data_IF_752269078451
#
_entry.id   IF_752269078451
#
_cell.length_a   1.000
_cell.length_b   1.000
_cell.length_c   1.000
_cell.angle_alpha   90.00
_cell.angle_beta   90.00
_cell.angle_gamma   90.00
#
_symmetry.space_group_name_H-M   'P 1'
#
loop_
_entity.id
_entity.type
_entity.pdbx_description
1 polymer ?
#
# COMPACT_ATOMS: atom_id res chain seq x y z
N UNK A 1 -75.68 23.74 7.62
CA UNK A 1 -75.72 21.77 7.46
C UNK A 1 -75.03 21.82 6.32
N UNK A 2 -74.14 20.83 6.68
CA UNK A 2 -73.53 19.71 6.19
C UNK A 2 -72.22 19.23 6.70
N UNK A 3 -72.09 18.40 7.46
CA UNK A 3 -71.02 18.03 8.22
C UNK A 3 -70.01 16.36 6.62
N UNK A 4 -69.40 16.49 6.34
CA UNK A 4 -68.49 15.82 5.32
C UNK A 4 -67.26 15.75 6.12
N UNK A 5 -67.41 14.14 6.88
CA UNK A 5 -66.29 13.28 7.61
C UNK A 5 -65.68 12.62 6.39
N UNK A 6 -63.67 13.57 6.34
CA UNK A 6 -63.43 12.49 5.83
C UNK A 6 -62.44 11.38 6.60
N UNK A 7 -63.19 10.13 6.21
CA UNK A 7 -62.42 9.05 6.40
C UNK A 7 -60.60 8.81 6.00
N UNK A 8 -59.87 8.61 6.87
CA UNK A 8 -58.27 7.64 6.42
C UNK A 8 -58.72 6.62 6.84
N UNK A 9 -57.80 6.28 4.99
CA UNK A 9 -57.22 4.88 5.06
C UNK A 9 -56.51 4.29 6.43
N UNK A 10 -56.78 3.23 7.06
CA UNK A 10 -55.60 2.63 8.00
C UNK A 10 -54.35 1.89 7.46
N UNK A 11 -53.35 2.05 7.37
CA UNK A 11 -51.78 1.58 7.09
C UNK A 11 -51.93 0.34 7.73
N UNK A 12 -52.05 -1.20 6.82
CA UNK A 12 -51.83 -2.45 7.35
C UNK A 12 -50.52 -2.19 7.40
N UNK A 13 -50.04 -2.84 8.92
CA UNK A 13 -48.74 -2.82 9.13
C UNK A 13 -48.80 -4.64 8.39
N UNK A 14 -48.09 -4.49 7.54
CA UNK A 14 -47.22 -5.84 6.72
C UNK A 14 -46.04 -6.72 7.48
N UNK A 15 -46.61 -7.83 8.09
CA UNK A 15 -45.67 -8.77 8.14
C UNK A 15 -44.71 -9.20 7.43
N UNK A 16 -43.37 -9.67 8.23
CA UNK A 16 -41.99 -9.69 7.60
C UNK A 16 -42.47 -11.06 6.69
N UNK A 17 -42.21 -10.65 5.03
CA UNK A 17 -42.29 -11.30 4.18
C UNK A 17 -41.08 -12.56 4.47
N UNK A 18 -41.60 -13.62 4.71
CA UNK A 18 -40.67 -15.04 4.99
C UNK A 18 -40.41 -14.96 3.26
N UNK A 19 -39.07 -14.78 3.15
CA UNK A 19 -38.41 -15.00 2.21
C UNK A 19 -37.88 -16.97 2.16
N UNK A 20 -38.53 -17.55 1.64
CA UNK A 20 -38.44 -18.94 1.12
C UNK A 20 -36.85 -18.92 0.84
N UNK A 21 -36.03 -20.10 1.49
CA UNK A 21 -34.78 -20.57 1.21
C UNK A 21 -34.25 -20.73 -0.25
N UNK A 22 -33.90 -20.22 -0.97
CA UNK A 22 -33.45 -19.90 -2.13
C UNK A 22 -31.68 -20.11 -2.04
N UNK A 23 -30.66 -21.06 -2.52
CA UNK A 23 -29.48 -21.42 -2.21
C UNK A 23 -28.79 -19.75 -2.50
N UNK A 24 -28.57 -19.74 -0.98
CA UNK A 24 -27.74 -18.08 -0.82
C UNK A 24 -26.43 -18.32 -1.21
N UNK A 25 -25.84 -17.87 -2.85
CA UNK A 25 -24.78 -17.15 -3.30
C UNK A 25 -24.24 -16.14 -1.85
N UNK A 26 -23.46 -16.76 -0.95
CA UNK A 26 -23.19 -16.25 0.17
C UNK A 26 -21.73 -15.48 -0.60
N UNK A 27 -22.06 -14.24 -1.09
CA UNK A 27 -21.27 -13.30 -1.74
C UNK A 27 -20.24 -12.86 -0.19
N UNK A 28 -18.87 -14.01 -1.00
CA UNK A 28 -17.89 -14.47 0.63
C UNK A 28 -17.46 -12.69 0.43
N UNK A 29 -18.15 -12.38 2.01
CA UNK A 29 -17.61 -11.92 2.64
C UNK A 29 -15.88 -11.67 2.48
N UNK A 30 -15.86 -10.37 2.02
CA UNK A 30 -13.63 -10.40 2.32
C UNK A 30 -13.58 -10.73 4.02
N UNK A 31 -12.78 -11.83 3.93
CA UNK A 31 -12.83 -12.33 5.16
C UNK A 31 -11.37 -12.44 5.89
N UNK A 32 -10.45 -11.45 5.27
CA UNK A 32 -9.07 -10.86 6.12
C UNK A 32 -8.87 -9.38 5.91
N UNK A 33 -8.14 -9.39 7.29
CA UNK A 33 -7.89 -7.57 7.51
C UNK A 33 -6.56 -7.73 6.24
N UNK A 34 -6.14 -6.79 5.28
CA UNK A 34 -4.88 -6.70 4.67
C UNK A 34 -3.97 -6.18 5.59
N UNK A 35 -3.74 -7.10 6.84
CA UNK A 35 -3.12 -6.15 7.78
C UNK A 35 -1.57 -5.98 7.46
N UNK A 36 -1.00 -5.69 6.57
CA UNK A 36 0.52 -5.63 6.04
C UNK A 36 0.48 -4.61 5.14
N UNK A 37 -0.90 -3.90 4.79
CA UNK A 37 -1.03 -2.98 3.59
C UNK A 37 -1.41 -1.88 4.75
N UNK A 38 -0.55 -0.78 3.70
CA UNK A 38 -0.80 1.01 4.57
C UNK A 38 -0.81 1.77 2.99
N UNK A 39 -1.78 2.05 2.98
CA UNK A 39 -2.35 3.51 1.78
C UNK A 39 -2.16 4.35 2.55
N UNK A 40 -0.74 5.24 1.54
CA UNK A 40 -0.20 6.43 2.09
C UNK A 40 -1.08 7.55 1.01
N UNK A 41 -1.70 8.59 1.54
CA UNK A 41 -2.51 9.70 0.73
C UNK A 41 -1.19 10.85 0.90
N UNK A 42 -0.63 11.41 -0.96
CA UNK A 42 0.46 12.30 -0.78
C UNK A 42 0.23 13.56 -0.98
N UNK A 43 -0.14 14.48 -0.58
CA UNK A 43 -0.57 16.37 -0.90
C UNK A 43 -2.10 16.43 -1.06
N UNK A 44 -2.83 15.71 -0.45
CA UNK A 44 -4.15 15.37 -1.01
C UNK A 44 -4.80 16.69 -0.09
N UNK A 45 -5.86 17.27 -1.42
CA UNK A 45 -6.64 18.51 -1.28
C UNK A 45 -7.87 18.27 -0.96
N UNK A 46 -8.77 17.39 -1.16
CA UNK A 46 -10.18 17.27 -0.92
C UNK A 46 -10.82 16.60 0.07
N UNK A 47 -11.63 16.68 0.34
CA UNK A 47 -12.20 15.99 1.86
C UNK A 47 -12.86 14.83 1.33
N UNK A 48 -13.80 15.25 0.29
CA UNK A 48 -14.55 13.45 -0.49
C UNK A 48 -13.56 13.23 -1.12
N UNK A 49 -12.55 13.43 -1.47
CA UNK A 49 -11.69 12.12 -1.97
C UNK A 49 -11.27 11.25 -0.72
N UNK A 50 -10.60 11.72 -0.07
CA UNK A 50 -10.06 11.39 1.15
C UNK A 50 -11.14 10.50 1.89
N UNK A 51 -12.42 11.39 2.13
CA UNK A 51 -13.62 10.17 2.92
C UNK A 51 -13.76 9.04 1.67
N UNK A 52 -13.71 9.28 0.80
CA UNK A 52 -14.19 8.03 -0.30
C UNK A 52 -13.20 6.71 -0.76
N UNK A 53 -11.57 7.23 -0.63
CA UNK A 53 -10.40 6.63 -0.05
C UNK A 53 -10.76 5.85 1.14
N UNK A 54 -10.88 6.32 2.30
CA UNK A 54 -11.40 5.87 3.65
C UNK A 54 -12.26 4.73 3.47
N UNK A 55 -13.20 4.96 3.09
CA UNK A 55 -14.64 4.32 2.63
C UNK A 55 -14.14 3.46 1.98
N UNK A 56 -13.56 2.96 0.60
CA UNK A 56 -12.75 2.45 -0.30
C UNK A 56 -12.15 1.28 0.39
N UNK A 57 -11.08 1.69 1.40
CA UNK A 57 -10.35 0.75 2.22
C UNK A 57 -10.77 -0.05 3.19
N UNK A 58 -11.78 0.52 4.01
CA UNK A 58 -12.90 0.15 4.83
C UNK A 58 -14.06 -1.25 4.04
N UNK A 59 -14.27 -1.04 2.87
CA UNK A 59 -14.89 -2.06 2.21
C UNK A 59 -14.03 -2.86 2.02
N UNK A 60 -12.92 -3.36 2.23
CA UNK A 60 -11.74 -4.16 1.70
C UNK A 60 -11.23 -4.53 3.04
N UNK A 61 -11.24 -4.27 3.84
CA UNK A 61 -10.41 -4.65 5.00
C UNK A 61 -8.85 -4.00 5.12
N UNK A 62 -8.91 -2.90 4.44
CA UNK A 62 -7.13 -2.22 4.40
C UNK A 62 -7.47 -1.28 5.67
N UNK A 63 -7.02 -0.95 6.78
CA UNK A 63 -7.09 -0.41 8.03
C UNK A 63 -5.97 0.59 7.94
N UNK A 64 -5.18 0.52 7.59
CA UNK A 64 -4.04 1.45 8.06
C UNK A 64 -3.79 2.39 6.90
N UNK A 65 -3.88 3.95 7.23
CA UNK A 65 -4.13 5.34 6.39
C UNK A 65 -3.36 5.84 6.87
N UNK A 66 -2.55 6.03 6.24
CA UNK A 66 -1.12 7.41 6.36
C UNK A 66 -1.80 8.55 5.50
N UNK A 67 -1.24 9.77 5.74
CA UNK A 67 -1.49 11.44 5.49
C UNK A 67 -0.08 11.91 5.25
N UNK A 68 0.56 11.89 4.18
CA UNK A 68 1.73 12.96 3.87
C UNK A 68 1.40 14.49 3.70
N UNK A 69 1.65 14.97 4.46
CA UNK A 69 1.54 16.98 3.78
C UNK A 69 -0.09 17.04 3.20
N UNK A 70 -0.48 16.71 4.00
CA UNK A 70 -2.14 16.93 3.62
C UNK A 70 -2.58 17.98 3.68
N UNK A 71 -3.25 18.64 2.92
CA UNK A 71 -4.36 20.27 3.01
C UNK A 71 -4.97 20.08 4.09
N UNK A 72 -4.28 20.69 5.36
CA UNK A 72 -5.18 20.87 6.96
C UNK A 72 -6.54 20.77 6.65
N UNK A 73 -7.43 22.10 6.15
CA UNK A 73 -9.18 21.86 5.69
C UNK A 73 -9.47 20.67 5.37
N UNK A 74 -9.36 20.06 4.59
CA UNK A 74 -9.60 18.97 3.56
C UNK A 74 -9.09 17.69 4.28
N UNK A 75 -8.17 17.50 5.25
CA UNK A 75 -8.31 16.58 6.28
C UNK A 75 -8.75 16.91 7.23
N UNK A 76 -9.35 17.70 8.13
CA UNK A 76 -10.02 18.27 8.98
C UNK A 76 -11.55 17.80 8.97
N UNK A 77 -11.89 18.53 7.28
CA UNK A 77 -12.88 18.03 6.65
C UNK A 77 -13.50 16.72 6.46
N UNK A 78 -12.46 15.61 6.18
CA UNK A 78 -12.61 14.69 6.15
C UNK A 78 -12.77 13.48 7.41
N UNK A 79 -12.09 14.18 8.22
CA UNK A 79 -12.10 13.50 9.78
C UNK A 79 -13.62 13.96 10.18
N UNK A 80 -14.36 14.81 10.05
CA UNK A 80 -15.41 15.13 10.77
C UNK A 80 -16.71 14.14 9.55
N UNK A 81 -16.71 13.95 8.48
CA UNK A 81 -17.84 13.08 7.93
C UNK A 81 -17.88 11.91 8.29
N UNK A 82 -19.69 11.77 8.37
CA UNK A 82 -20.49 10.61 8.80
C UNK A 82 -19.75 9.46 7.79
N UNK A 83 -19.10 8.19 8.59
CA UNK A 83 -19.06 6.67 7.88
C UNK A 83 -18.21 6.38 6.98
N UNK A 84 -16.83 6.96 7.97
CA UNK A 84 -15.33 6.89 7.43
C UNK A 84 -14.48 6.89 8.97
N UNK A 85 -15.39 7.25 9.74
CA UNK A 85 -15.38 7.86 11.10
C UNK A 85 -14.16 7.18 11.95
N UNK A 86 -14.12 5.76 11.98
CA UNK A 86 -12.59 4.96 12.69
C UNK A 86 -12.04 4.74 11.77
N UNK A 87 -11.81 4.52 10.72
CA UNK A 87 -10.17 4.42 9.87
C UNK A 87 -9.71 6.15 9.82
N UNK A 88 -10.46 6.45 9.66
CA UNK A 88 -9.75 8.95 9.46
C UNK A 88 -9.42 9.20 11.39
N UNK A 89 -10.22 8.54 11.66
CA UNK A 89 -9.50 8.84 13.26
C UNK A 89 -8.32 8.36 13.96
N UNK A 90 -8.14 6.54 13.34
CA UNK A 90 -6.71 6.44 13.29
C UNK A 90 -6.08 6.45 12.19
N UNK A 91 -6.46 7.72 11.25
CA UNK A 91 -5.35 7.62 10.57
C UNK A 91 -4.22 8.57 11.10
N UNK A 92 -2.94 8.29 10.65
CA UNK A 92 -1.57 9.56 10.71
C UNK A 92 -0.87 10.02 10.34
N UNK A 93 -0.56 11.11 10.50
CA UNK A 93 0.08 12.22 9.81
C UNK A 93 1.17 12.44 9.85
N UNK A 94 1.80 13.01 8.84
CA UNK A 94 3.61 12.21 8.92
C UNK A 94 3.76 13.90 7.59
N UNK A 95 5.26 14.49 8.33
CA UNK A 95 5.72 15.76 7.57
C UNK A 95 6.64 15.47 5.94
N UNK A 96 6.53 13.54 6.17
CA UNK A 96 7.75 13.71 4.90
C UNK A 96 7.30 12.08 5.08
N UNK A 97 7.52 11.56 3.50
CA UNK A 97 7.23 10.37 2.77
C UNK A 97 8.18 9.75 3.53
N UNK A 98 9.25 9.86 3.55
CA UNK A 98 10.21 8.98 4.38
C UNK A 98 9.81 8.33 5.69
N UNK A 99 9.19 9.09 6.54
CA UNK A 99 9.03 8.46 7.83
C UNK A 99 7.55 7.80 7.15
N UNK A 100 6.70 8.28 6.56
CA UNK A 100 5.66 7.77 6.35
C UNK A 100 5.68 5.97 5.91
N UNK A 101 6.63 5.99 4.89
CA UNK A 101 6.94 4.49 4.27
C UNK A 101 7.92 3.84 5.29
N UNK A 102 8.80 4.21 5.85
CA UNK A 102 9.94 4.10 7.48
C UNK A 102 9.60 2.61 7.62
N UNK A 103 8.67 2.16 7.78
CA UNK A 103 8.52 0.39 8.25
C UNK A 103 7.97 -0.38 7.43
N UNK A 104 7.77 0.10 6.38
CA UNK A 104 8.02 -0.32 4.65
C UNK A 104 8.47 -1.32 4.14
N UNK A 105 8.64 -2.86 4.04
CA UNK A 105 9.59 -3.58 2.84
C UNK A 105 9.28 -3.24 1.44
N UNK A 106 8.32 -2.26 0.82
CA UNK A 106 8.23 -2.34 -0.51
C UNK A 106 6.94 -1.11 -0.26
N UNK A 107 7.52 -0.42 -1.09
CA UNK A 107 6.88 1.23 -1.75
C UNK A 107 6.03 1.03 -3.31
N UNK A 108 5.32 1.65 -3.49
CA UNK A 108 4.28 1.24 -4.50
C UNK A 108 3.79 2.65 -5.38
N UNK A 109 4.43 3.47 -5.96
CA UNK A 109 3.43 4.64 -6.30
C UNK A 109 2.34 4.05 -7.58
N UNK A 110 1.21 4.40 -7.74
CA UNK A 110 -0.01 4.56 -8.45
C UNK A 110 -0.09 5.73 -9.31
N UNK A 111 0.12 5.53 -10.66
CA UNK A 111 -0.02 6.30 -11.47
C UNK A 111 -0.94 5.89 -13.01
N UNK A 112 -1.22 7.44 -13.79
CA UNK A 112 -2.54 7.51 -15.08
C UNK A 112 -1.22 7.30 -16.24
N UNK A 113 -0.19 7.50 -15.75
CA UNK A 113 1.54 7.21 -16.81
C UNK A 113 0.75 8.37 -18.13
N UNK A 114 1.19 9.71 -17.90
CA UNK A 114 1.30 11.22 -18.40
C UNK A 114 2.32 10.94 -19.63
N UNK A 115 2.83 11.91 -19.93
CA UNK A 115 3.99 12.45 -20.98
C UNK A 115 4.82 12.58 -20.27
N UNK A 116 4.82 12.15 -19.14
CA UNK A 116 6.48 11.66 -18.10
C UNK A 116 7.42 10.56 -18.65
N UNK A 117 8.70 11.02 -18.80
CA UNK A 117 9.66 10.32 -18.97
C UNK A 117 9.79 8.73 -17.83
N UNK A 118 9.27 7.62 -17.75
CA UNK A 118 9.37 7.34 -16.65
C UNK A 118 10.30 6.49 -16.63
N UNK A 119 10.80 6.60 -14.93
CA UNK A 119 12.49 5.97 -14.91
C UNK A 119 12.33 4.79 -13.85
N UNK A 120 11.10 4.47 -13.45
CA UNK A 120 10.53 3.31 -12.39
C UNK A 120 10.09 2.36 -13.76
N UNK A 121 10.41 0.88 -12.72
CA UNK A 121 9.32 -0.46 -13.52
C UNK A 121 8.00 -0.03 -13.55
N UNK A 122 7.46 -0.01 -14.53
CA UNK A 122 6.07 -0.06 -14.76
C UNK A 122 5.26 -1.70 -14.95
N UNK A 123 4.02 -1.64 -14.00
CA UNK A 123 3.60 -2.84 -14.00
C UNK A 123 1.72 -2.71 -13.84
N UNK A 124 0.80 -3.45 -14.38
CA UNK A 124 -0.44 -3.48 -14.23
C UNK A 124 -0.68 -3.66 -13.22
N UNK A 125 -2.05 -3.35 -12.69
CA UNK A 125 -2.85 -3.69 -12.00
C UNK A 125 -2.52 -4.69 -11.03
N UNK A 126 -3.24 -5.93 -12.03
CA UNK A 126 -3.44 -7.29 -11.65
C UNK A 126 -1.76 -7.88 -11.40
N UNK A 127 -0.68 -7.76 -12.43
CA UNK A 127 1.02 -8.30 -11.77
C UNK A 127 0.82 -7.56 -10.78
N UNK A 128 0.66 -6.31 -10.52
CA UNK A 128 1.35 -5.27 -9.31
C UNK A 128 0.44 -5.86 -7.84
N UNK A 129 -0.90 -6.32 -8.16
CA UNK A 129 -2.09 -6.75 -6.83
C UNK A 129 -1.00 -8.17 -6.35
N UNK A 130 -0.70 -8.99 -7.46
CA UNK A 130 -0.16 -10.38 -7.09
C UNK A 130 1.50 -9.81 -6.03
N UNK A 131 1.94 -9.10 -6.42
CA UNK A 131 3.63 -8.73 -6.42
C UNK A 131 3.68 -8.19 -4.56
N UNK A 132 2.35 -7.37 -4.61
CA UNK A 132 2.06 -6.95 -3.32
C UNK A 132 1.51 -7.64 -2.15
N UNK A 133 0.52 -8.56 -2.68
CA UNK A 133 -0.31 -9.87 -1.79
C UNK A 133 1.19 -11.04 -1.65
N UNK A 134 2.05 -11.43 -2.52
CA UNK A 134 3.09 -11.78 -1.84
C UNK A 134 4.22 -11.05 -0.88
N UNK A 135 4.48 -9.91 -0.67
CA UNK A 135 4.82 -9.38 -0.28
C UNK A 135 4.50 -9.06 1.21
N UNK A 136 2.87 -8.71 0.95
CA UNK A 136 2.46 -9.08 2.52
C UNK A 136 2.85 -9.80 3.44
N UNK A 137 2.41 -11.24 2.69
CA UNK A 137 3.22 -12.51 3.63
C UNK A 137 4.39 -12.13 4.51
N UNK A 138 5.45 -11.67 4.12
CA UNK A 138 6.38 -11.46 4.66
C UNK A 138 7.15 -9.86 5.24
N UNK A 139 6.19 -8.75 5.02
CA UNK A 139 6.38 -7.80 5.49
C UNK A 139 5.54 -6.42 5.32
N UNK A 140 5.48 -4.95 5.64
CA UNK A 140 4.58 -4.20 5.45
C UNK A 140 4.92 -3.53 3.82
N UNK A 141 3.46 -3.40 3.55
CA UNK A 141 3.22 -2.53 1.83
C UNK A 141 2.87 -1.12 1.80
N UNK A 142 3.48 -0.43 1.19
CA UNK A 142 2.79 1.19 1.55
C UNK A 142 2.25 1.23 -0.13
N UNK A 143 1.17 1.56 -0.54
CA UNK A 143 0.31 2.02 -1.76
C UNK A 143 0.26 3.33 -2.18
N UNK A 144 0.73 4.09 -2.32
CA UNK A 144 0.77 5.40 -2.47
C UNK A 144 0.04 6.00 -3.55
N UNK A 145 -0.82 7.12 -3.32
CA UNK A 145 -1.90 7.74 -4.00
C UNK A 145 -1.24 9.42 -4.11
N UNK A 146 -1.18 9.72 -5.01
CA UNK A 146 -0.99 11.49 -5.00
C UNK A 146 -2.25 12.06 -5.10
N UNK A 147 -1.66 13.54 -5.20
CA UNK A 147 -2.95 14.62 -5.41
C UNK A 147 -3.16 14.57 -6.65
N UNK A 148 -4.91 15.02 -6.12
CA UNK A 148 -5.77 15.15 -7.59
C UNK A 148 -5.32 15.61 -8.92
N UNK A 149 -4.80 16.83 -8.33
CA UNK A 149 -4.19 17.30 -9.70
C UNK A 149 -3.28 17.55 -10.19
N UNK A 150 -2.19 16.83 -9.56
CA UNK A 150 -0.85 16.60 -9.89
C UNK A 150 0.03 15.03 -9.66
N UNK A 151 -1.03 14.21 -9.19
CA UNK A 151 -0.33 12.99 -8.99
C UNK A 151 0.91 13.09 -7.52
N UNK A 152 1.84 11.91 -7.97
CA UNK A 152 2.81 11.67 -6.89
C UNK A 152 4.24 12.88 -8.09
N UNK A 153 5.05 13.53 -7.13
CA UNK A 153 5.72 14.14 -7.98
C UNK A 153 7.11 13.36 -8.00
N UNK A 154 8.10 14.03 -8.84
CA UNK A 154 9.38 12.67 -9.29
C UNK A 154 10.13 12.68 -7.71
N UNK A 155 10.39 13.18 -6.65
CA UNK A 155 10.70 13.53 -5.63
C UNK A 155 9.57 12.23 -5.00
N UNK A 156 8.28 12.03 -4.39
CA UNK A 156 7.23 11.24 -4.27
C UNK A 156 7.56 9.92 -4.98
N UNK A 157 8.02 9.97 -6.18
CA UNK A 157 8.04 8.78 -6.98
C UNK A 157 9.66 7.96 -6.48
N UNK A 158 10.39 8.90 -6.21
CA UNK A 158 11.91 8.29 -6.11
C UNK A 158 11.75 7.03 -5.07
N UNK A 159 10.86 7.56 -4.01
CA UNK A 159 10.98 6.36 -2.68
C UNK A 159 9.86 5.09 -3.03
N UNK A 160 9.75 4.73 -4.61
CA UNK A 160 8.75 4.40 -4.96
C UNK A 160 9.92 2.89 -5.34
N UNK A 161 9.47 1.86 -5.16
CA UNK A 161 10.13 0.25 -5.99
C UNK A 161 9.98 0.56 -7.43
N UNK A 162 8.46 0.32 -7.55
CA UNK A 162 8.04 0.11 -9.12
C UNK A 162 6.98 1.40 -8.98
N UNK A 163 5.89 1.08 -9.92
CA UNK A 163 4.94 1.82 -10.22
C UNK A 163 3.60 0.65 -11.08
N UNK A 164 2.32 1.42 -10.21
CA UNK A 164 1.27 0.41 -10.50
C UNK A 164 0.34 1.44 -11.63
N UNK A 165 -0.10 1.04 -12.47
CA UNK A 165 -0.55 1.47 -13.09
C UNK A 165 -2.36 0.94 -13.40
N UNK A 166 -3.13 1.24 -13.42
CA UNK A 166 -4.82 0.69 -13.58
C UNK A 166 -5.08 0.99 -15.11
N UNK A 167 -5.76 0.25 -15.75
CA UNK A 167 -5.92 -0.03 -17.27
C UNK A 167 -7.14 0.94 -17.44
N UNK A 168 -7.17 2.08 -18.09
CA UNK A 168 -7.88 2.61 -18.40
C UNK A 168 -7.96 3.12 -20.26
N UNK A 169 -8.74 3.63 -20.51
CA UNK A 169 -8.81 4.53 -21.92
C UNK A 169 -8.11 5.79 -21.91
N UNK A 170 -7.06 5.58 -23.63
CA UNK A 170 -6.63 5.90 -23.36
C UNK A 170 -6.79 7.96 -23.84
N UNK A 171 -8.62 8.24 -23.60
CA UNK A 171 -8.86 9.46 -23.88
C UNK A 171 -9.34 9.87 -22.34
N UNK A 172 -9.51 8.76 -21.16
CA UNK A 172 -9.50 9.14 -20.01
C UNK A 172 -8.40 8.23 -18.82
N UNK A 173 -7.54 8.70 -19.28
CA UNK A 173 -6.01 8.10 -18.55
C UNK A 173 -6.21 8.39 -16.50
N UNK A 174 -6.73 9.30 -16.52
CA UNK A 174 -7.05 9.21 -15.16
C UNK A 174 -7.91 9.21 -14.35
N UNK A 175 -7.92 8.72 -12.93
CA UNK A 175 -9.33 8.28 -12.38
C UNK A 175 -9.63 8.88 -11.27
N UNK A 176 -10.58 9.30 -10.88
CA UNK A 176 -11.01 9.99 -9.45
C UNK A 176 -9.88 9.22 -8.58
N UNK A 177 -9.40 9.94 -7.50
CA UNK A 177 -8.72 9.22 -6.41
C UNK A 177 -9.36 8.38 -5.67
N UNK A 178 -10.42 8.52 -4.95
CA UNK A 178 -11.29 7.15 -4.55
C UNK A 178 -11.72 6.26 -5.40
N UNK A 179 -12.12 6.31 -6.50
CA UNK A 179 -12.44 5.40 -7.27
C UNK A 179 -11.05 4.62 -7.56
N UNK A 180 -10.03 5.49 -7.99
CA UNK A 180 -8.67 4.32 -8.06
C UNK A 180 -8.46 3.67 -7.05
N UNK A 181 -8.70 4.36 -6.11
CA UNK A 181 -8.40 3.24 -4.52
C UNK A 181 -9.33 2.02 -4.93
N UNK A 182 -10.41 2.31 -4.76
CA UNK A 182 -11.32 1.31 -4.59
C UNK A 182 -11.09 0.21 -5.95
N UNK A 183 -10.65 0.23 -7.19
CA UNK A 183 -10.14 -0.60 -7.93
C UNK A 183 -8.96 -1.69 -7.41
N UNK A 184 -7.91 -0.42 -7.22
CA UNK A 184 -6.32 -1.13 -6.46
C UNK A 184 -7.57 -2.04 -4.80
N UNK A 185 -7.82 -1.78 -3.95
CA UNK A 185 -8.18 -2.40 -2.96
C UNK A 185 -9.10 -3.93 -3.47
N UNK A 186 -9.89 -3.78 -4.41
CA UNK A 186 -10.57 -4.64 -5.07
C UNK A 186 -9.52 -5.43 -5.59
N UNK A 187 -8.78 -5.13 -6.36
CA UNK A 187 -7.92 -6.28 -7.33
C UNK A 187 -7.05 -6.83 -5.92
N UNK A 188 -6.80 -6.23 -5.25
CA UNK A 188 -5.84 -6.92 -3.66
C UNK A 188 -6.49 -8.07 -2.61
N UNK A 189 -8.21 -7.31 -2.75
CA UNK A 189 -9.01 -8.42 -1.99
C UNK A 189 -9.26 -9.66 -2.56
N UNK A 190 -9.56 -9.69 -4.36
CA UNK A 190 -9.88 -10.61 -5.34
C UNK A 190 -8.93 -11.23 -5.27
N UNK A 191 -7.70 -11.23 -4.67
CA UNK A 191 -6.25 -12.14 -4.94
C UNK A 191 -6.42 -13.21 -3.18
N UNK A 192 -6.48 -12.84 -2.85
CA UNK A 192 -6.48 -13.05 -1.14
C UNK A 192 -7.22 -14.36 -1.07
N UNK A 193 -8.46 -13.76 -1.76
CA UNK A 193 -9.67 -14.86 -1.60
C UNK A 193 -9.60 -15.97 -2.55
N UNK A 194 -8.75 -15.95 -3.83
CA UNK A 194 -8.08 -17.10 -4.55
C UNK A 194 -7.43 -17.93 -3.85
N UNK A 195 -6.37 -17.66 -3.21
CA UNK A 195 -5.19 -18.17 -2.93
C UNK A 195 -6.15 -18.86 -1.10
N UNK A 196 -6.65 -18.35 -0.56
CA UNK A 196 -7.63 -19.26 0.63
C UNK A 196 -8.62 -20.22 -0.32
N UNK A 197 -9.18 -20.22 -0.90
CA UNK A 197 -9.94 -21.15 -1.73
C UNK A 197 -9.25 -22.08 -2.25
N UNK A 198 -8.33 -22.00 -3.10
CA UNK A 198 -6.89 -22.81 -3.70
C UNK A 198 -6.27 -23.55 -2.17
N UNK A 199 -6.00 -22.97 -1.22
CA UNK A 199 -5.27 -23.79 0.03
C UNK A 199 -6.41 -24.30 0.79
N UNK A 200 -7.82 -24.12 0.38
CA UNK A 200 -8.70 -24.70 1.06
C UNK A 200 -9.25 -26.04 0.49
N UNK A 201 -9.02 -25.86 -0.80
CA UNK A 201 -9.22 -27.32 -1.93
C UNK A 201 -8.00 -28.01 -2.09
N UNK A 202 -6.50 -27.54 -1.83
CA UNK A 202 -5.61 -28.42 -1.49
C UNK A 202 -5.77 -29.54 -0.11
N UNK A 203 -6.15 -28.48 1.06
CA UNK A 203 -6.16 -28.96 2.37
C UNK A 203 -7.20 -30.39 2.08
N UNK A 204 -8.47 -30.11 1.47
CA UNK A 204 -9.62 -31.25 1.05
C UNK A 204 -9.39 -32.18 -0.19
N UNK A 205 -8.04 -31.91 -0.64
CA UNK A 205 -7.54 -33.19 -1.50
C UNK A 205 -6.63 -34.11 -0.98
N UNK A 206 -5.88 -33.44 0.02
CA UNK A 206 -4.78 -34.37 1.06
C UNK A 206 -5.70 -35.01 2.24
N UNK A 207 -6.66 -34.57 2.62
CA UNK A 207 -7.36 -35.26 3.52
C UNK A 207 -8.36 -36.63 2.89
N UNK A 208 -8.23 -36.65 1.34
CA UNK A 208 -8.55 -38.00 0.59
C UNK A 208 -7.53 -38.70 0.07
N UNK A 209 -6.44 -38.63 0.08
CA UNK A 209 -5.12 -39.02 -0.08
C UNK A 209 -4.25 -39.53 0.82
N UNK A 210 -4.22 -40.81 1.65
CA UNK A 210 -3.74 -40.99 2.98
C UNK A 210 -1.96 -40.99 2.87
N UNK A 211 -1.61 -40.55 4.21
CA UNK A 211 -0.37 -41.02 5.22
C UNK A 211 0.56 -40.99 4.10
N UNK A 212 1.41 -40.17 3.51
CA UNK A 212 3.18 -39.61 3.63
C UNK A 212 3.65 -39.48 4.95
N UNK A 213 4.62 -40.18 5.11
CA UNK A 213 5.45 -39.98 6.46
C UNK A 213 6.66 -38.50 6.44
N UNK A 214 7.31 -37.56 7.26
CA UNK A 214 7.68 -36.86 7.19
C UNK A 214 9.24 -36.70 6.95
N UNK A 215 9.94 -36.74 6.27
CA UNK A 215 11.40 -36.43 5.93
C UNK A 215 12.22 -35.45 7.08
N UNK A 216 13.07 -35.93 7.82
CA UNK A 216 13.72 -35.51 8.87
C UNK A 216 15.14 -34.93 8.14
N UNK A 217 15.14 -33.53 7.92
CA UNK A 217 15.81 -32.36 7.78
C UNK A 217 16.69 -32.42 9.04
N UNK A 218 18.45 -32.32 8.61
CA UNK A 218 19.22 -32.38 9.56
C UNK A 218 19.65 -30.56 9.64
N UNK A 219 19.79 -30.75 11.31
CA UNK A 219 20.08 -29.00 11.34
C UNK A 219 21.78 -28.34 11.36
N UNK A 220 21.52 -26.89 10.50
CA UNK A 220 22.53 -26.14 10.71
C UNK A 220 22.11 -24.69 11.81
N UNK A 221 23.07 -24.29 12.15
CA UNK A 221 22.63 -23.64 13.53
C UNK A 221 22.27 -21.72 12.92
N UNK A 222 21.54 -21.61 13.48
CA UNK A 222 20.95 -20.12 13.05
C UNK A 222 22.06 -18.90 13.28
N UNK A 223 22.39 -18.22 12.06
CA UNK A 223 22.48 -17.34 12.23
C UNK A 223 21.47 -16.09 12.52
N UNK A 224 21.32 -15.43 13.18
CA UNK A 224 19.93 -14.41 13.61
C UNK A 224 19.66 -13.79 12.26
N UNK A 225 19.01 -13.85 11.93
CA UNK A 225 18.47 -12.86 10.29
C UNK A 225 17.03 -14.04 9.80
N UNK A 226 15.49 -13.97 10.03
CA UNK A 226 14.72 -14.54 9.43
C UNK A 226 15.16 -14.64 7.64
N UNK A 227 15.59 -15.55 7.35
CA UNK A 227 16.14 -15.96 5.56
C UNK A 227 14.97 -15.49 4.72
N UNK A 228 14.78 -14.50 4.48
CA UNK A 228 13.30 -14.01 3.31
C UNK A 228 12.59 -12.86 3.83
N UNK A 229 12.89 -12.03 4.79
CA UNK A 229 12.45 -10.78 5.24
C UNK A 229 13.39 -9.66 4.45
N UNK A 230 12.79 -8.77 4.03
CA UNK A 230 13.58 -7.33 3.16
C UNK A 230 13.44 -6.72 3.93
N UNK A 231 14.80 -5.94 4.09
CA UNK A 231 14.78 -4.36 4.44
C UNK A 231 13.82 -3.53 4.30
N UNK A 232 13.42 -2.94 5.68
CA UNK A 232 12.66 -1.78 6.27
C UNK A 232 12.96 -0.74 5.17
N UNK A 233 12.41 0.51 4.80
CA UNK A 233 12.80 1.53 4.41
C UNK A 233 13.81 3.00 5.14
N UNK A 234 13.35 2.54 6.42
CA UNK A 234 14.90 3.19 7.34
C UNK A 234 16.06 2.73 7.27
N UNK A 235 15.90 2.01 7.02
CA UNK A 235 17.42 1.02 6.71
C UNK A 235 18.29 1.47 5.11
N UNK A 236 16.81 1.32 4.67
CA UNK A 236 17.65 1.93 3.09
C UNK A 236 17.59 3.29 2.73
N UNK A 237 17.12 3.90 4.05
CA UNK A 237 17.17 5.76 4.06
C UNK A 237 18.89 5.58 4.31
N UNK A 238 18.76 5.07 5.58
CA UNK A 238 20.15 5.28 6.08
C UNK A 238 21.30 4.83 5.36
N UNK A 239 21.48 3.90 4.33
CA UNK A 239 22.00 3.42 3.66
C UNK A 239 22.36 5.04 2.70
N UNK A 240 21.26 5.16 1.94
CA UNK A 240 21.43 6.52 0.93
C UNK A 240 21.90 7.92 1.41
N UNK A 241 21.83 7.43 2.75
CA UNK A 241 22.33 9.17 3.55
C UNK A 241 23.70 8.67 3.56
N UNK A 242 24.12 7.74 4.10
CA UNK A 242 25.58 7.50 4.55
C UNK A 242 26.57 7.58 3.05
N UNK A 243 26.36 7.25 1.86
CA UNK A 243 26.14 6.46 0.65
C UNK A 243 26.70 8.08 0.07
N UNK A 244 25.43 9.04 0.44
CA UNK A 244 25.87 10.45 -0.10
C UNK A 244 27.08 11.38 0.36
N UNK A 245 27.04 11.40 2.10
CA UNK A 245 27.91 11.79 2.41
C UNK A 245 29.53 11.37 2.14
N UNK A 246 29.67 10.01 1.78
CA UNK A 246 30.79 9.56 1.65
C UNK A 246 30.89 10.04 0.10
N UNK A 247 30.08 10.16 -1.15
CA UNK A 247 30.11 10.54 -2.47
C UNK A 247 30.52 12.10 -2.58
N UNK A 248 29.58 12.93 -1.26
CA UNK A 248 30.24 14.29 -1.27
C UNK A 248 31.59 14.21 -1.10
N UNK A 249 32.15 13.53 0.21
CA UNK A 249 33.53 13.82 0.40
C UNK A 249 34.28 13.35 -0.11
N UNK A 250 34.42 12.41 -0.97
CA UNK A 250 35.07 11.63 -2.00
C UNK A 250 35.15 12.44 -3.28
N UNK A 251 34.39 14.25 -3.42
CA UNK A 251 34.65 14.40 -4.70
C UNK A 251 33.38 14.39 -5.99
N UNK A 252 32.89 13.19 -5.52
CA UNK A 252 31.97 12.67 -7.05
C UNK A 252 30.79 13.15 -6.85
N UNK A 253 30.22 13.71 -5.87
CA UNK A 253 28.87 14.71 -5.62
C UNK A 253 29.66 15.78 -5.57
N UNK A 254 29.11 17.56 -6.61
CA UNK A 254 29.49 18.23 -6.59
C UNK A 254 28.23 19.29 -5.83
N UNK A 255 28.24 20.34 -5.11
CA UNK A 255 26.93 20.42 -4.05
C UNK A 255 25.93 21.44 -4.79
N UNK A 256 26.45 21.82 -6.45
CA UNK A 256 25.21 22.02 -7.03
C UNK A 256 24.40 21.12 -7.60
N UNK A 257 24.78 19.76 -7.41
CA UNK A 257 24.09 18.47 -8.26
C UNK A 257 23.32 17.72 -7.21
N UNK A 258 23.43 17.97 -5.69
CA UNK A 258 23.15 17.32 -4.09
C UNK A 258 21.85 16.80 -4.58
N UNK A 259 20.91 17.29 -5.11
CA UNK A 259 19.48 16.54 -4.90
C UNK A 259 19.16 15.87 -6.00
N UNK A 260 19.87 15.69 -7.28
CA UNK A 260 19.36 15.24 -8.16
C UNK A 260 20.93 14.07 -8.18
N UNK A 261 21.54 13.59 -7.26
CA UNK A 261 22.12 12.86 -6.81
C UNK A 261 21.89 11.67 -6.01
N UNK A 262 20.93 12.30 -4.82
CA UNK A 262 20.14 12.29 -3.82
C UNK A 262 19.06 11.20 -4.69
N UNK A 263 17.83 11.87 -4.90
CA UNK A 263 17.17 10.99 -5.78
C UNK A 263 17.52 10.06 -6.76
N UNK A 264 18.50 9.94 -7.56
CA UNK A 264 19.09 9.15 -8.52
C UNK A 264 19.43 7.55 -7.25
N UNK A 265 20.54 8.18 -6.19
CA UNK A 265 20.79 7.13 -5.27
C UNK A 265 19.82 6.54 -4.41
N UNK A 266 18.75 7.11 -4.10
CA UNK A 266 17.39 6.59 -3.41
C UNK A 266 16.89 5.62 -4.80
N UNK A 267 16.37 6.19 -5.60
CA UNK A 267 15.90 5.16 -7.53
C UNK A 267 16.59 4.18 -7.09
N UNK A 268 17.89 4.11 -6.97
CA UNK A 268 18.58 3.18 -7.86
C UNK A 268 18.41 1.77 -6.14
N UNK A 269 18.89 2.57 -5.09
CA UNK A 269 18.87 1.42 -3.67
C UNK A 269 17.39 0.49 -3.79
N UNK A 270 16.33 2.09 -4.00
CA UNK A 270 14.58 0.97 -4.05
C UNK A 270 15.44 -0.12 -5.09
N UNK A 271 15.82 -0.19 -6.65
CA UNK A 271 15.90 -1.48 -7.34
C UNK A 271 16.42 -2.26 -6.72
N UNK A 272 16.97 -2.59 -5.39
CA UNK A 272 17.50 -3.41 -5.25
C UNK A 272 16.87 -4.89 -4.88
N UNK A 273 15.65 -4.15 -3.98
CA UNK A 273 15.11 -4.97 -2.50
C UNK A 273 16.00 -5.55 -1.98
N UNK A 274 16.91 -5.49 -1.25
CA UNK A 274 17.74 -6.08 -0.55
C UNK A 274 17.14 -6.58 0.43
N UNK A 275 17.46 -7.56 1.30
CA UNK A 275 17.29 -8.43 2.31
C UNK A 275 18.03 -7.66 3.59
N UNK A 276 16.82 -7.90 5.04
CA UNK A 276 17.34 -7.26 5.82
C UNK A 276 18.96 -7.52 6.29
N UNK A 277 19.83 -9.13 6.29
CA UNK A 277 20.94 -9.28 6.04
C UNK A 277 21.99 -8.51 5.70
N UNK A 278 21.84 -8.41 4.13
CA UNK A 278 22.44 -7.65 3.14
C UNK A 278 22.37 -6.36 3.40
N UNK A 279 21.15 -5.67 3.59
CA UNK A 279 21.29 -4.35 4.19
C UNK A 279 21.78 -3.65 5.06
N UNK A 280 21.89 -4.43 6.09
CA UNK A 280 23.09 -3.92 7.31
C UNK A 280 24.51 -4.43 7.30
N UNK A 281 24.72 -5.63 6.09
CA UNK A 281 26.24 -5.72 5.89
C UNK A 281 26.60 -4.46 5.13
N UNK A 282 26.00 -3.94 3.96
CA UNK A 282 26.00 -2.68 3.11
C UNK A 282 25.79 -1.44 4.21
N UNK A 283 25.22 -1.51 5.33
CA UNK A 283 25.69 -0.04 6.06
C UNK A 283 26.53 -0.03 6.41
N UNK A 284 27.12 -1.24 7.16
CA UNK A 284 28.41 -1.57 7.46
C UNK A 284 29.64 -1.13 6.83
N UNK A 285 29.30 -1.70 5.82
CA UNK A 285 30.73 -0.82 4.51
C UNK A 285 30.61 0.14 4.43
N UNK A 286 29.45 0.75 4.04
CA UNK A 286 29.71 2.47 3.92
C UNK A 286 29.94 3.12 5.45
N UNK A 287 29.30 2.84 6.04
CA UNK A 287 29.85 3.33 7.49
C UNK A 287 31.41 3.74 7.86
N UNK A 288 31.94 2.37 7.24
CA UNK A 288 33.23 2.29 7.60
C UNK A 288 34.29 2.62 6.69
N UNK A 289 33.48 3.24 5.40
CA UNK A 289 34.09 3.91 4.17
C UNK A 289 34.06 5.30 4.61
N UNK A 290 32.74 6.10 5.29
CA UNK A 290 32.74 7.26 5.74
C UNK A 290 33.49 7.56 6.65
N UNK A 291 33.86 6.81 7.77
CA UNK A 291 34.63 6.93 9.00
C UNK A 291 36.47 7.05 8.25
N UNK A 292 36.79 6.54 7.40
CA UNK A 292 38.35 5.96 6.90
C UNK A 292 38.35 7.58 6.10
N UNK A 293 37.13 8.39 5.19
CA UNK A 293 37.22 9.65 4.57
C UNK A 293 37.06 10.89 5.95
N UNK A 294 37.02 10.57 6.72
CA UNK A 294 36.21 11.41 8.08
C UNK A 294 37.88 11.73 9.11
N UNK A 295 38.77 11.02 8.16
CA UNK A 295 39.97 10.93 8.94
C UNK A 295 41.22 11.42 8.29
N UNK A 296 40.82 11.35 7.16
CA UNK A 296 41.87 12.64 6.06
C UNK A 296 41.33 14.16 6.18
#
# INVERSE_FOLDING_TARGET
>A
MHKSGSIAPALRRGGPCGVGGGDGLEWGAVSGEMKNLCVVLVGTRNPLNVGAVARAMSNFGAMELRAVRPYEKAWREAKSAVGAGELLARAKEFATLAEAVADCSLVVGTTAVGNREMKHPLRGLEEGARLIGKRMETGRVAVLFGSEKWGLSNEDLSYCHWLMRIPTRVEHRSMNLGQAAAVVMYELGRRERITTEDAEGQQRTLKRGGKSAPLKAKGGSPRSGKKGEFAEMETVERIGEALLVSLRKSGYVAARGEAKAEEKLRRMLRRFSMESADAEVLLGMVRKILWKLEQK
#
